data_IF_313831744930
#
_entry.id   IF_313831744930
#
_cell.length_a   1.000
_cell.length_b   1.000
_cell.length_c   1.000
_cell.angle_alpha   90.00
_cell.angle_beta   90.00
_cell.angle_gamma   90.00
#
_symmetry.space_group_name_H-M   'P 1'
#
loop_
_entity.id
_entity.type
_entity.pdbx_description
1 polymer ?
#
# COMPACT_ATOMS: atom_id res chain seq x y z
N UNK A 1 16.97 18.27 2.23
CA UNK A 1 17.44 16.85 1.56
C UNK A 1 16.15 15.33 1.60
N UNK A 2 15.29 15.40 0.53
CA UNK A 2 14.15 13.56 1.41
C UNK A 2 14.86 12.63 1.15
N UNK A 3 15.59 11.71 1.55
CA UNK A 3 16.39 10.36 1.91
C UNK A 3 15.81 9.74 0.41
N UNK A 4 17.63 9.92 -0.33
CA UNK A 4 18.03 8.66 -1.69
C UNK A 4 17.54 7.46 -1.14
N UNK A 5 16.36 6.66 -1.48
CA UNK A 5 17.29 5.23 -1.43
C UNK A 5 18.42 4.49 -2.19
N UNK A 6 18.79 3.71 -1.84
CA UNK A 6 20.36 3.26 -2.30
C UNK A 6 19.96 2.86 -3.69
N UNK A 7 20.68 2.69 -4.63
CA UNK A 7 20.05 2.68 -6.47
C UNK A 7 19.88 1.07 -6.88
N UNK A 8 20.37 0.49 -5.81
CA UNK A 8 20.10 -1.32 -6.22
C UNK A 8 20.30 -2.22 -4.67
N UNK A 9 19.68 -2.93 -4.93
CA UNK A 9 19.64 -4.04 -3.88
C UNK A 9 21.07 -4.49 -3.26
N UNK A 10 22.04 -4.77 -4.12
CA UNK A 10 23.79 -4.67 -3.85
C UNK A 10 24.13 -3.52 -2.77
N UNK A 11 23.78 -2.22 -3.22
CA UNK A 11 23.78 -1.08 -2.12
C UNK A 11 23.40 -1.05 -0.66
N UNK A 12 22.11 -2.21 -0.96
CA UNK A 12 21.60 -2.39 0.34
C UNK A 12 22.36 -2.72 1.97
N UNK A 13 23.48 -3.51 1.85
CA UNK A 13 24.45 -4.16 2.23
C UNK A 13 25.20 -2.57 3.05
N UNK A 14 25.46 -1.78 2.63
CA UNK A 14 26.29 -0.89 3.25
C UNK A 14 26.32 0.16 3.33
N UNK A 15 24.54 0.40 3.52
CA UNK A 15 23.98 2.03 3.53
C UNK A 15 23.65 2.36 4.70
N UNK A 16 23.93 3.16 5.19
CA UNK A 16 23.78 3.85 7.03
C UNK A 16 22.66 5.15 6.22
N UNK A 17 21.69 5.72 7.48
CA UNK A 17 21.01 6.29 7.09
C UNK A 17 21.78 7.57 8.12
N UNK A 18 21.81 8.64 7.74
CA UNK A 18 22.21 9.84 8.00
C UNK A 18 21.30 10.59 8.98
N UNK A 19 20.48 10.30 8.76
CA UNK A 19 19.43 10.47 10.38
C UNK A 19 19.35 10.10 11.57
N UNK A 20 20.04 8.65 11.60
CA UNK A 20 20.13 7.79 12.55
C UNK A 20 21.44 7.58 13.03
N UNK A 21 22.54 7.91 12.44
CA UNK A 21 23.86 8.34 12.81
C UNK A 21 24.00 9.34 13.64
N UNK A 22 24.54 9.52 14.96
CA UNK A 22 24.63 10.83 15.67
C UNK A 22 25.24 11.50 14.87
N UNK A 23 24.84 13.04 15.02
CA UNK A 23 25.36 14.51 14.68
C UNK A 23 26.92 14.41 15.64
N UNK A 24 28.05 14.50 15.27
CA UNK A 24 29.08 14.82 16.41
C UNK A 24 29.31 16.38 16.25
N UNK A 25 29.19 16.80 17.38
CA UNK A 25 29.89 18.19 17.63
C UNK A 25 29.52 19.01 19.11
N UNK A 26 30.05 19.00 20.15
CA UNK A 26 30.45 19.52 21.20
C UNK A 26 31.77 18.84 21.88
N UNK A 27 32.90 19.57 21.79
CA UNK A 27 34.09 19.52 22.62
C UNK A 27 34.39 19.80 23.70
N UNK A 28 33.98 19.29 24.69
CA UNK A 28 34.28 18.96 26.30
C UNK A 28 33.65 18.03 27.48
N UNK A 29 34.15 16.59 27.46
CA UNK A 29 33.96 16.04 28.62
C UNK A 29 34.33 14.64 28.31
N UNK A 30 35.78 14.35 28.54
CA UNK A 30 36.34 13.28 29.38
C UNK A 30 36.43 11.34 28.66
N UNK A 31 37.06 10.87 28.18
CA UNK A 31 36.94 9.77 27.78
C UNK A 31 36.76 8.30 28.83
N UNK A 32 35.99 7.45 28.64
CA UNK A 32 36.17 6.19 29.39
C UNK A 32 35.37 5.27 29.09
N UNK A 33 35.75 4.27 28.73
CA UNK A 33 36.02 2.80 28.12
C UNK A 33 34.89 2.67 27.16
N UNK A 34 36.02 1.27 26.33
CA UNK A 34 34.69 0.80 25.30
C UNK A 34 34.29 -0.24 25.99
N UNK A 35 32.85 0.26 26.75
CA UNK A 35 31.66 -0.53 26.56
C UNK A 35 30.45 -0.24 26.68
N UNK A 36 29.68 -0.13 25.10
CA UNK A 36 28.81 0.01 24.99
C UNK A 36 27.71 -0.54 26.03
N UNK A 37 26.71 0.56 26.46
CA UNK A 37 25.46 -0.23 27.22
C UNK A 37 24.99 -0.76 26.37
N UNK A 38 23.75 -2.20 26.72
CA UNK A 38 23.79 -3.23 25.87
C UNK A 38 22.28 -2.77 25.64
N UNK A 39 22.16 -2.42 24.12
CA UNK A 39 21.17 -2.51 23.45
C UNK A 39 20.83 -3.80 23.36
N UNK A 40 19.49 -4.10 24.04
CA UNK A 40 18.83 -5.91 24.06
C UNK A 40 19.13 -6.11 22.79
N UNK A 41 20.56 -7.47 23.19
CA UNK A 41 20.31 -8.84 21.97
C UNK A 41 18.76 -9.54 22.44
N UNK A 42 17.57 -9.24 21.52
CA UNK A 42 16.33 -9.51 21.57
C UNK A 42 16.35 -10.15 20.67
N UNK A 43 15.83 -11.64 20.68
CA UNK A 43 16.00 -12.53 19.38
C UNK A 43 15.26 -12.45 18.57
N UNK A 44 15.54 -11.53 17.42
CA UNK A 44 14.60 -10.34 16.12
C UNK A 44 15.66 -10.79 14.85
N UNK A 45 16.76 -11.52 14.90
CA UNK A 45 17.42 -12.02 13.39
C UNK A 45 17.03 -13.10 12.48
N UNK A 46 16.61 -13.80 13.72
CA UNK A 46 15.85 -15.40 13.07
C UNK A 46 15.17 -15.22 11.67
N UNK A 47 14.08 -14.40 11.48
CA UNK A 47 12.84 -14.52 10.12
C UNK A 47 14.15 -14.14 8.86
N UNK A 48 14.71 -13.30 9.16
CA UNK A 48 15.75 -12.26 8.15
C UNK A 48 16.93 -13.61 7.79
N UNK A 49 17.24 -14.05 8.42
CA UNK A 49 18.87 -14.88 8.74
C UNK A 49 18.42 -16.39 7.82
N UNK A 50 16.59 -16.50 8.03
CA UNK A 50 15.85 -17.68 6.94
C UNK A 50 15.59 -17.56 5.67
N UNK A 51 15.01 -16.08 5.84
CA UNK A 51 14.68 -15.54 4.41
C UNK A 51 15.94 -16.10 3.37
N UNK A 52 17.00 -15.63 3.50
CA UNK A 52 18.24 -15.44 3.20
C UNK A 52 18.94 -16.86 2.69
N UNK A 53 18.18 -17.47 3.64
CA UNK A 53 19.05 -19.07 3.86
C UNK A 53 18.09 -19.89 2.41
N UNK A 54 16.88 -19.73 2.29
CA UNK A 54 15.86 -20.37 1.29
C UNK A 54 16.25 -19.40 0.03
N UNK A 55 16.94 -18.19 0.14
CA UNK A 55 16.95 -17.25 -1.26
C UNK A 55 18.17 -17.94 -1.79
N UNK A 56 19.64 -18.17 -0.89
CA UNK A 56 20.89 -19.22 -1.05
C UNK A 56 20.49 -20.43 -1.52
N UNK A 57 19.52 -21.16 -1.88
CA UNK A 57 19.19 -22.62 -2.03
C UNK A 57 18.93 -22.88 -3.18
N UNK A 58 20.04 -22.96 -3.83
CA UNK A 58 19.72 -23.53 -5.42
C UNK A 58 19.44 -24.63 -5.68
N UNK A 59 18.37 -25.65 -4.61
CA UNK A 59 17.83 -26.28 -4.90
C UNK A 59 16.37 -26.12 -5.01
N UNK A 60 15.85 -24.81 -4.90
CA UNK A 60 14.57 -24.96 -4.64
C UNK A 60 13.93 -24.05 -6.10
N UNK A 61 13.00 -24.43 -6.24
CA UNK A 61 12.36 -24.04 -7.29
C UNK A 61 12.11 -22.15 -7.12
N UNK A 62 11.80 -21.06 -7.62
CA UNK A 62 11.29 -19.75 -7.31
C UNK A 62 10.21 -19.84 -6.66
N UNK A 63 9.39 -20.79 -7.04
CA UNK A 63 7.73 -21.15 -6.61
C UNK A 63 7.48 -21.70 -5.09
N UNK A 64 8.83 -22.55 -4.67
CA UNK A 64 8.95 -22.98 -3.84
C UNK A 64 10.02 -21.87 -2.75
N UNK A 65 10.56 -21.17 -2.85
CA UNK A 65 10.94 -20.32 -2.20
C UNK A 65 10.34 -19.35 -1.59
N UNK A 66 9.40 -18.85 -2.43
CA UNK A 66 8.29 -17.70 -2.61
C UNK A 66 7.27 -18.46 -1.86
N UNK A 67 7.24 -20.01 -1.38
CA UNK A 67 5.94 -20.44 -0.48
C UNK A 67 7.03 -20.77 0.51
N UNK A 68 8.19 -20.83 0.75
CA UNK A 68 8.69 -20.75 2.25
C UNK A 68 9.02 -19.45 3.01
N UNK A 69 9.47 -18.43 2.14
CA UNK A 69 9.08 -16.74 2.58
C UNK A 69 7.49 -16.95 2.85
N UNK A 70 6.79 -17.07 2.48
CA UNK A 70 5.23 -16.90 3.11
C UNK A 70 5.13 -17.51 4.39
N UNK A 71 5.68 -18.48 4.58
CA UNK A 71 5.36 -19.46 5.92
C UNK A 71 6.16 -19.01 7.59
N UNK A 72 7.82 -18.54 6.84
CA UNK A 72 8.14 -17.91 7.93
C UNK A 72 7.49 -16.91 8.26
N UNK A 73 6.86 -15.96 7.55
CA UNK A 73 6.26 -14.87 8.17
C UNK A 73 4.95 -14.95 8.65
N UNK A 74 4.16 -15.62 8.56
CA UNK A 74 2.74 -16.27 8.81
C UNK A 74 3.25 -16.71 10.35
N UNK A 75 4.27 -17.49 10.96
CA UNK A 75 4.67 -18.46 11.86
C UNK A 75 5.22 -17.56 13.43
N UNK A 76 4.75 -16.25 13.10
CA UNK A 76 5.25 -16.04 14.29
C UNK A 76 4.00 -14.97 14.95
N UNK A 77 3.16 -16.09 15.40
CA UNK A 77 2.28 -16.10 16.17
C UNK A 77 2.69 -17.19 17.32
N UNK A 78 2.86 -16.88 18.08
CA UNK A 78 4.08 -18.15 19.42
C UNK A 78 2.94 -18.43 20.02
N UNK A 79 2.80 -20.24 20.47
CA UNK A 79 2.92 -21.12 21.43
C UNK A 79 3.58 -22.07 21.25
N UNK A 80 5.14 -22.54 22.10
CA UNK A 80 4.96 -23.89 22.02
C UNK A 80 4.03 -24.55 23.11
N UNK A 81 3.57 -25.61 23.04
CA UNK A 81 2.83 -26.96 23.34
C UNK A 81 3.47 -28.12 22.54
N UNK A 82 4.54 -28.90 23.70
CA UNK A 82 4.48 -30.32 23.47
C UNK A 82 3.80 -31.38 22.89
N UNK A 83 3.99 -32.21 21.93
CA UNK A 83 3.50 -33.40 21.33
C UNK A 83 3.51 -34.27 22.75
N UNK A 84 1.60 -34.51 22.36
CA UNK A 84 1.05 -35.93 22.54
C UNK A 84 -0.28 -36.22 21.97
N UNK A 85 -0.45 -37.40 21.45
CA UNK A 85 -1.31 -37.21 20.51
C UNK A 85 -2.94 -37.65 21.60
N UNK A 86 -3.96 -37.15 20.88
CA UNK A 86 -5.39 -37.76 20.88
C UNK A 86 -6.62 -37.06 19.87
N UNK A 87 -6.98 -38.31 18.94
CA UNK A 87 -7.57 -37.39 17.60
C UNK A 87 -9.36 -37.18 18.03
N UNK A 88 -9.80 -36.37 18.79
CA UNK A 88 -11.14 -36.24 19.06
C UNK A 88 -11.57 -34.84 19.72
N UNK A 89 -11.36 -33.58 19.23
CA UNK A 89 -12.43 -32.59 19.61
C UNK A 89 -12.71 -32.35 18.32
N UNK A 90 -14.07 -31.97 17.86
CA UNK A 90 -14.17 -30.90 16.51
C UNK A 90 -15.13 -29.83 17.23
N UNK A 91 -14.73 -29.07 16.65
CA UNK A 91 -15.94 -27.64 16.55
C UNK A 91 -16.09 -26.77 17.64
N UNK A 92 -15.32 -25.66 18.94
CA UNK A 92 -15.51 -25.13 19.29
C UNK A 92 -14.35 -23.79 19.69
N UNK A 93 -13.51 -23.57 18.93
CA UNK A 93 -12.55 -22.51 18.97
C UNK A 93 -12.59 -21.25 18.31
N UNK A 94 -13.73 -20.84 17.49
CA UNK A 94 -13.64 -19.64 16.58
C UNK A 94 -14.77 -18.44 17.17
N UNK A 95 -15.57 -19.29 18.28
CA UNK A 95 -16.07 -18.06 19.51
C UNK A 95 -14.83 -17.62 20.36
N UNK A 96 -14.08 -18.17 20.13
CA UNK A 96 -12.95 -18.00 21.48
C UNK A 96 -12.07 -16.65 21.19
N UNK A 97 -11.64 -16.62 19.79
CA UNK A 97 -10.92 -15.39 19.30
C UNK A 97 -11.51 -14.11 19.01
N UNK A 98 -13.10 -14.23 18.77
CA UNK A 98 -14.02 -12.93 18.61
C UNK A 98 -14.40 -12.53 20.45
N UNK A 99 -14.23 -14.09 20.92
CA UNK A 99 -14.85 -13.27 22.36
C UNK A 99 -13.14 -12.96 23.45
N UNK A 100 -12.43 -13.51 23.01
CA UNK A 100 -10.74 -12.56 23.35
C UNK A 100 -10.60 -11.43 23.22
N UNK A 101 -10.56 -11.17 22.24
CA UNK A 101 -10.82 -9.50 21.40
C UNK A 101 -11.86 -8.67 21.80
N UNK A 102 -13.17 -9.17 21.58
CA UNK A 102 -14.34 -8.59 21.76
C UNK A 102 -14.73 -8.48 22.86
N UNK A 103 -14.14 -8.72 23.77
CA UNK A 103 -14.74 -8.45 25.22
C UNK A 103 -13.45 -7.73 26.13
N UNK A 104 -12.13 -7.60 25.50
CA UNK A 104 -11.37 -6.69 26.29
C UNK A 104 -10.83 -5.73 25.54
N UNK A 105 -11.33 -5.72 23.98
CA UNK A 105 -11.22 -4.10 23.29
C UNK A 105 -12.15 -3.71 22.68
N UNK A 106 -12.99 -2.93 23.60
CA UNK A 106 -13.80 -1.99 23.26
C UNK A 106 -13.58 -0.53 23.33
N UNK A 107 -13.98 0.79 22.16
CA UNK A 107 -13.83 1.78 22.50
C UNK A 107 -14.66 2.32 23.14
N UNK A 108 -14.40 2.98 24.30
CA UNK A 108 -15.10 3.17 25.43
C UNK A 108 -15.96 4.44 25.30
N UNK A 109 -15.84 4.89 24.15
CA UNK A 109 -16.50 6.06 23.59
C UNK A 109 -18.05 5.75 22.77
N UNK A 110 -17.92 4.89 21.77
CA UNK A 110 -19.14 4.39 21.39
C UNK A 110 -19.28 2.67 21.90
N UNK A 111 -18.64 2.23 22.62
CA UNK A 111 -18.86 0.68 23.20
C UNK A 111 -18.60 -0.67 22.19
N UNK A 112 -18.63 -0.18 21.11
CA UNK A 112 -18.03 -1.16 19.93
C UNK A 112 -16.25 -1.21 19.89
N UNK A 113 -16.40 -2.64 19.16
CA UNK A 113 -14.85 -2.44 18.44
C UNK A 113 -14.27 -1.37 17.59
N UNK A 114 -12.91 -0.76 18.31
CA UNK A 114 -12.71 0.37 17.70
C UNK A 114 -12.47 0.45 15.76
N UNK A 115 -12.98 1.05 15.31
CA UNK A 115 -12.82 1.66 14.08
C UNK A 115 -11.40 2.92 13.65
N UNK A 116 -10.43 2.25 12.89
CA UNK A 116 -9.22 2.90 12.79
C UNK A 116 -8.72 3.25 14.21
N UNK A 117 -8.62 2.18 14.92
CA UNK A 117 -8.08 2.39 16.42
C UNK A 117 -6.96 3.27 16.29
N UNK A 118 -6.79 4.23 17.69
CA UNK A 118 -5.86 5.33 17.74
C UNK A 118 -5.58 4.31 19.63
N UNK A 119 -4.38 3.35 19.53
CA UNK A 119 -3.62 3.68 20.45
C UNK A 119 -2.70 4.69 21.64
N UNK A 120 -3.54 4.92 22.77
CA UNK A 120 -2.91 5.86 23.73
C UNK A 120 -1.50 5.38 23.86
N UNK A 121 -0.41 6.14 24.46
CA UNK A 121 0.72 5.73 25.00
C UNK A 121 0.49 5.13 26.10
N UNK A 122 -0.77 5.17 27.32
CA UNK A 122 -0.92 4.28 28.12
C UNK A 122 -1.67 2.84 28.02
N UNK A 123 -1.38 2.28 26.48
CA UNK A 123 -2.10 1.28 26.02
C UNK A 123 -3.87 1.18 25.70
N UNK A 124 -4.17 2.35 25.63
CA UNK A 124 -5.71 1.97 25.80
C UNK A 124 -6.08 2.35 24.07
N UNK A 125 -7.33 2.07 23.44
CA UNK A 125 -7.42 1.76 22.46
C UNK A 125 -8.80 2.32 21.98
N UNK A 126 -9.24 3.48 21.12
CA UNK A 126 -10.29 4.43 20.86
C UNK A 126 -10.23 4.63 19.23
N UNK A 127 -11.43 4.72 18.86
CA UNK A 127 -11.51 5.09 17.54
C UNK A 127 -11.49 6.39 17.19
N UNK A 128 -10.46 6.24 15.91
CA UNK A 128 -9.86 7.78 15.44
C UNK A 128 -11.14 8.77 15.42
N UNK A 129 -12.15 8.68 15.08
CA UNK A 129 -12.99 9.75 15.40
C UNK A 129 -13.35 9.92 16.68
N UNK A 130 -13.49 8.71 17.72
CA UNK A 130 -14.16 9.32 18.80
C UNK A 130 -12.70 10.15 19.74
N UNK A 131 -11.54 9.91 19.85
CA UNK A 131 -10.44 10.24 19.96
C UNK A 131 -10.24 11.57 19.68
N UNK A 132 -10.79 11.93 18.67
CA UNK A 132 -10.34 13.61 17.56
C UNK A 132 -11.31 14.37 18.37
N UNK A 133 -12.72 14.08 18.66
CA UNK A 133 -14.29 14.30 19.09
C UNK A 133 -13.60 14.98 20.91
N UNK A 134 -12.64 13.69 21.81
CA UNK A 134 -12.30 14.15 22.96
C UNK A 134 -11.51 14.95 22.96
N UNK A 135 -10.66 14.72 22.16
CA UNK A 135 -9.11 15.95 22.04
C UNK A 135 -9.74 17.31 21.53
N UNK A 136 -11.01 17.69 20.60
CA UNK A 136 -11.44 18.78 20.00
C UNK A 136 -12.22 19.47 21.41
N UNK A 137 -12.87 18.53 22.80
CA UNK A 137 -13.45 19.24 23.80
C UNK A 137 -12.13 19.83 25.10
N UNK A 138 -11.43 19.98 24.21
CA UNK A 138 -9.75 20.35 25.13
C UNK A 138 -9.60 19.07 26.41
N UNK A 139 -9.79 18.34 26.07
CA UNK A 139 -8.95 16.67 26.95
C UNK A 139 -7.94 16.29 26.52
N UNK A 140 -6.90 16.07 27.31
CA UNK A 140 -5.35 15.76 27.34
C UNK A 140 -5.34 14.72 28.10
N UNK A 141 -6.08 13.48 28.64
CA UNK A 141 -6.40 12.36 29.14
C UNK A 141 -6.83 11.21 28.75
N UNK A 142 -6.46 10.39 28.50
CA UNK A 142 -7.49 8.89 28.17
C UNK A 142 -8.44 8.92 29.31
N UNK A 143 -9.68 8.58 28.56
CA UNK A 143 -10.97 8.52 28.87
C UNK A 143 -10.86 7.20 29.26
N UNK A 144 -10.44 5.79 29.69
CA UNK A 144 -10.48 4.61 30.25
C UNK A 144 -9.29 5.04 31.81
N UNK A 145 -8.08 5.51 31.81
CA UNK A 145 -7.34 5.55 32.55
C UNK A 145 -6.51 6.60 33.60
N UNK A 146 -7.18 7.89 32.84
CA UNK A 146 -6.96 9.42 32.76
C UNK A 146 -5.59 9.78 32.73
N UNK A 147 -4.51 8.92 32.35
CA UNK A 147 -3.49 9.27 32.10
C UNK A 147 -3.08 10.18 31.15
N UNK A 148 -2.20 11.14 31.44
CA UNK A 148 -1.85 12.34 30.32
C UNK A 148 -1.22 11.78 28.92
N UNK A 149 -1.71 12.40 27.77
CA UNK A 149 -1.59 11.91 26.49
C UNK A 149 -0.39 13.08 26.01
N UNK A 150 0.58 12.46 25.32
CA UNK A 150 1.37 13.57 24.80
C UNK A 150 0.99 14.43 23.77
N UNK A 151 1.73 15.56 23.66
CA UNK A 151 1.09 16.94 22.89
C UNK A 151 1.38 16.44 21.68
N UNK A 152 2.15 15.66 20.63
CA UNK A 152 2.76 15.58 19.34
C UNK A 152 1.09 14.35 19.03
N UNK A 153 0.99 13.38 20.16
CA UNK A 153 -0.23 12.48 19.48
C UNK A 153 -1.72 13.31 19.43
N UNK A 154 -1.63 14.46 20.63
CA UNK A 154 -2.84 15.05 20.60
C UNK A 154 -2.92 15.64 18.92
N UNK A 155 -2.12 16.17 18.51
CA UNK A 155 -1.39 16.89 17.33
C UNK A 155 -1.74 16.15 16.24
N UNK A 156 -1.23 14.98 16.40
CA UNK A 156 -1.26 13.78 15.11
C UNK A 156 -1.30 12.91 15.60
N UNK A 157 -2.77 12.50 15.64
CA UNK A 157 -3.17 10.90 16.19
C UNK A 157 -2.93 9.65 15.16
N UNK A 158 -1.71 8.49 15.66
CA UNK A 158 -1.49 7.63 14.50
C UNK A 158 -2.53 6.64 14.83
N UNK A 159 -2.74 5.96 13.43
CA UNK A 159 -3.55 4.76 13.11
C UNK A 159 -2.49 3.23 13.57
N UNK A 160 -2.99 2.77 14.41
CA UNK A 160 -2.64 1.32 14.78
C UNK A 160 -3.04 0.30 13.87
N UNK A 161 -2.23 0.36 12.76
CA UNK A 161 -2.61 -0.46 11.35
C UNK A 161 -2.60 -1.94 11.70
N UNK A 162 -1.68 -2.71 12.92
CA UNK A 162 -1.91 -4.18 13.30
C UNK A 162 -2.88 -4.38 13.88
N UNK A 163 -3.72 -3.43 14.89
CA UNK A 163 -5.12 -3.75 15.09
C UNK A 163 -6.11 -3.46 14.04
N UNK A 164 -5.71 -3.07 12.77
CA UNK A 164 -6.98 -2.54 12.01
C UNK A 164 -6.99 -3.76 11.49
N UNK A 165 -5.49 -4.53 10.99
CA UNK A 165 -5.62 -5.64 10.65
C UNK A 165 -6.39 -6.58 11.78
N UNK A 166 -6.21 -7.05 12.34
CA UNK A 166 -6.47 -7.86 13.35
C UNK A 166 -8.14 -7.59 14.16
N UNK A 167 -8.66 -6.32 14.11
CA UNK A 167 -10.01 -6.19 14.00
C UNK A 167 -11.12 -6.74 12.37
N UNK A 168 -10.07 -6.06 11.24
CA UNK A 168 -10.81 -6.98 10.02
C UNK A 168 -10.80 -8.34 9.49
N UNK A 169 -10.33 -8.81 10.44
CA UNK A 169 -9.83 -10.47 10.11
C UNK A 169 -10.59 -11.28 11.26
N UNK A 170 -11.06 -10.53 12.66
CA UNK A 170 -12.05 -10.69 13.09
C UNK A 170 -13.55 -10.73 12.96
N UNK A 171 -14.11 -9.45 11.93
CA UNK A 171 -14.98 -9.03 11.74
C UNK A 171 -15.80 -10.05 10.57
N UNK A 172 -14.85 -10.50 10.26
CA UNK A 172 -15.09 -11.52 8.46
C UNK A 172 -15.95 -12.35 9.42
N UNK A 173 -17.35 -13.18 8.37
CA UNK A 173 -17.96 -13.66 8.56
C UNK A 173 -17.40 -15.07 8.38
N UNK A 174 -16.90 -16.42 8.52
CA UNK A 174 -16.16 -17.35 7.81
C UNK A 174 -16.70 -17.54 6.38
N UNK A 175 -16.37 -17.34 5.77
CA UNK A 175 -16.13 -17.98 3.98
C UNK A 175 -15.62 -19.02 4.36
N UNK A 176 -16.71 -19.92 3.64
CA UNK A 176 -15.89 -21.38 3.25
C UNK A 176 -14.57 -21.74 3.08
N UNK A 177 -13.86 -22.92 3.75
CA UNK A 177 -12.70 -23.20 3.62
C UNK A 177 -11.62 -22.52 2.08
N UNK A 178 -10.83 -21.78 2.71
CA UNK A 178 -10.30 -20.92 1.58
C UNK A 178 -8.91 -21.96 1.52
N UNK A 179 -9.01 -22.30 0.12
CA UNK A 179 -8.02 -23.25 -0.40
C UNK A 179 -6.76 -22.79 -0.14
N UNK A 180 -5.27 -23.64 -0.35
CA UNK A 180 -4.07 -23.20 -0.02
C UNK A 180 -4.00 -21.88 0.54
N UNK A 181 -3.42 -21.00 1.08
CA UNK A 181 -2.90 -19.72 1.07
C UNK A 181 -2.56 -18.98 -0.32
N UNK A 182 -2.98 -17.83 -0.54
CA UNK A 182 -2.58 -16.93 -2.01
C UNK A 182 -1.65 -17.13 -1.37
N UNK A 183 -0.39 -17.23 -2.51
CA UNK A 183 0.69 -17.40 -2.97
C UNK A 183 1.13 -15.92 -3.49
N UNK A 184 0.82 -14.51 -2.85
CA UNK A 184 0.65 -13.09 -3.38
C UNK A 184 2.51 -13.26 -4.55
N UNK A 185 2.81 -13.68 -5.17
CA UNK A 185 3.78 -13.67 -6.24
C UNK A 185 3.98 -12.71 -6.71
N UNK A 186 5.15 -11.75 -6.44
CA UNK A 186 5.48 -10.33 -6.50
C UNK A 186 5.95 -10.80 -8.35
N UNK A 187 5.49 -10.18 -9.31
CA UNK A 187 6.37 -10.40 -10.74
C UNK A 187 7.12 -9.00 -10.89
N UNK A 188 8.35 -9.35 -10.94
CA UNK A 188 8.78 -8.14 -11.72
C UNK A 188 8.35 -7.84 -12.91
N UNK A 189 9.02 -6.50 -13.05
CA UNK A 189 8.38 -5.75 -14.89
C UNK A 189 9.43 -7.07 -15.68
N UNK A 190 10.58 -6.76 -15.63
CA UNK A 190 11.18 -7.50 -16.57
C UNK A 190 10.96 -9.55 -16.90
N UNK A 191 9.86 -9.89 -16.36
CA UNK A 191 9.29 -10.71 -16.19
C UNK A 191 7.78 -10.71 -17.02
N UNK A 192 6.87 -9.76 -17.15
CA UNK A 192 5.81 -9.23 -17.92
C UNK A 192 6.13 -9.71 -19.23
N UNK A 193 5.32 -9.87 -20.04
CA UNK A 193 5.21 -10.07 -21.38
C UNK A 193 5.22 -8.63 -21.74
N UNK A 194 5.56 -8.75 -23.21
CA UNK A 194 5.66 -7.26 -23.74
C UNK A 194 4.38 -6.83 -24.34
N UNK A 195 3.17 -7.63 -24.47
CA UNK A 195 2.02 -7.45 -24.99
C UNK A 195 1.06 -7.61 -23.63
N UNK A 196 0.26 -6.72 -23.54
CA UNK A 196 -0.99 -7.25 -22.86
C UNK A 196 -1.40 -8.77 -22.23
N UNK A 197 -1.65 -8.94 -21.68
CA UNK A 197 -2.16 -10.77 -21.15
C UNK A 197 -3.24 -10.94 -20.57
N UNK A 198 -3.98 -11.96 -20.59
CA UNK A 198 -5.16 -12.28 -19.89
C UNK A 198 -4.36 -13.51 -18.74
N UNK A 199 -5.27 -13.20 -17.79
CA UNK A 199 -5.08 -14.35 -16.65
C UNK A 199 -5.95 -16.18 -16.50
N UNK A 200 -6.60 -16.74 -16.67
CA UNK A 200 -7.39 -18.16 -16.40
C UNK A 200 -8.24 -17.45 -16.07
N UNK A 201 -8.37 -16.42 -14.78
CA UNK A 201 -9.49 -15.84 -14.41
C UNK A 201 -10.36 -14.62 -15.02
N UNK A 202 -9.94 -14.41 -16.34
CA UNK A 202 -10.62 -13.33 -17.34
C UNK A 202 -12.12 -14.01 -17.90
N UNK A 203 -13.09 -13.42 -17.53
CA UNK A 203 -14.46 -13.49 -17.97
C UNK A 203 -14.27 -13.27 -19.48
N UNK A 204 -14.06 -12.51 -19.46
CA UNK A 204 -14.26 -11.50 -21.17
C UNK A 204 -13.26 -12.11 -22.00
N UNK A 205 -13.28 -12.57 -23.11
CA UNK A 205 -12.02 -12.53 -24.03
C UNK A 205 -11.59 -11.41 -24.80
N UNK A 206 -10.85 -11.44 -24.86
CA UNK A 206 -9.89 -10.18 -25.99
C UNK A 206 -9.35 -8.98 -24.41
N UNK A 207 -8.82 -7.99 -24.92
CA UNK A 207 -8.14 -6.96 -23.91
C UNK A 207 -9.05 -6.34 -22.61
N UNK A 208 -10.38 -6.85 -22.39
CA UNK A 208 -11.56 -6.48 -21.42
C UNK A 208 -11.03 -6.74 -20.09
N UNK A 209 -10.37 -7.76 -19.86
CA UNK A 209 -10.20 -8.59 -18.89
C UNK A 209 -8.73 -8.13 -18.92
N UNK A 210 -8.07 -8.23 -19.94
CA UNK A 210 -6.29 -8.19 -19.47
C UNK A 210 -5.50 -6.83 -18.60
N UNK A 211 -4.24 -7.52 -18.28
CA UNK A 211 -3.19 -6.82 -17.47
C UNK A 211 -2.23 -6.33 -18.44
N UNK A 212 -2.11 -5.19 -18.52
CA UNK A 212 -0.73 -4.60 -19.33
C UNK A 212 0.33 -5.10 -18.29
N UNK A 213 1.02 -5.53 -20.14
CA UNK A 213 2.29 -6.06 -20.13
C UNK A 213 3.34 -5.32 -19.38
N UNK A 214 4.91 -5.32 -19.64
CA UNK A 214 5.85 -4.94 -19.24
C UNK A 214 5.99 -3.47 -19.66
N UNK A 215 6.05 -2.06 -18.66
CA UNK A 215 6.32 -0.87 -18.91
C UNK A 215 7.80 -0.90 -19.41
N UNK A 216 7.94 -0.03 -20.85
CA UNK A 216 9.01 0.10 -21.44
C UNK A 216 9.83 1.55 -21.12
N UNK A 217 9.15 2.28 -20.09
CA UNK A 217 9.84 2.90 -19.76
C UNK A 217 10.36 3.24 -18.45
N UNK A 218 10.83 4.21 -17.63
CA UNK A 218 11.82 4.02 -15.91
C UNK A 218 11.17 5.22 -15.33
N UNK A 219 10.61 6.42 -16.15
CA UNK A 219 9.38 7.19 -15.55
C UNK A 219 8.98 6.49 -13.90
N UNK A 220 8.60 7.37 -12.96
CA UNK A 220 8.10 6.91 -11.96
C UNK A 220 6.43 7.55 -12.64
N UNK A 221 5.41 6.65 -11.67
CA UNK A 221 3.67 7.39 -12.23
C UNK A 221 3.96 8.87 -11.70
N UNK A 222 4.26 9.48 -10.92
CA UNK A 222 4.17 11.12 -10.75
C UNK A 222 5.03 11.91 -12.01
N UNK A 223 5.42 11.42 -12.58
CA UNK A 223 6.59 11.90 -13.71
C UNK A 223 5.70 13.53 -14.85
N UNK A 224 5.91 14.26 -14.35
CA UNK A 224 5.59 15.53 -14.89
C UNK A 224 6.65 15.68 -16.56
N UNK A 225 5.75 16.20 -17.35
CA UNK A 225 6.54 16.32 -19.46
C UNK A 225 6.52 15.07 -19.94
N UNK A 226 7.33 15.59 -20.60
CA UNK A 226 7.83 14.48 -21.73
C UNK A 226 8.52 13.40 -21.56
N UNK A 227 8.59 12.18 -22.23
CA UNK A 227 9.07 11.38 -21.60
C UNK A 227 10.10 10.92 -22.97
N UNK A 228 11.36 11.21 -22.33
CA UNK A 228 13.07 11.86 -23.14
C UNK A 228 13.46 10.27 -23.16
N UNK A 229 14.49 10.09 -24.00
CA UNK A 229 15.25 9.23 -24.19
C UNK A 229 16.21 8.65 -23.45
N UNK A 230 16.46 9.12 -22.58
CA UNK A 230 16.87 8.90 -21.12
C UNK A 230 16.22 7.85 -20.25
N UNK A 231 14.92 8.09 -20.49
CA UNK A 231 14.38 7.21 -19.72
C UNK A 231 13.43 6.12 -20.17
N UNK A 232 13.82 5.66 -21.68
CA UNK A 232 13.70 4.61 -22.48
C UNK A 232 14.94 3.96 -22.61
N UNK A 233 15.12 2.69 -21.60
CA UNK A 233 16.73 2.47 -21.59
C UNK A 233 16.67 1.35 -22.97
N UNK A 234 15.53 0.72 -23.97
CA UNK A 234 16.15 0.10 -24.88
C UNK A 234 16.15 0.91 -26.38
N UNK A 235 15.27 1.81 -26.36
CA UNK A 235 15.20 2.39 -28.04
C UNK A 235 15.85 3.64 -27.47
N UNK A 236 16.22 4.15 -26.21
CA UNK A 236 16.72 5.50 -26.58
C UNK A 236 15.85 6.36 -27.39
N UNK A 237 14.45 5.86 -27.29
CA UNK A 237 14.16 7.64 -28.49
C UNK A 237 13.09 8.30 -27.22
N UNK A 238 12.57 7.45 -26.74
CA UNK A 238 11.38 8.01 -25.75
C UNK A 238 10.28 7.86 -26.48
N UNK A 239 9.24 9.01 -25.89
CA UNK A 239 7.87 8.97 -26.96
C UNK A 239 8.13 10.35 -27.63
N UNK A 240 7.65 10.56 -28.95
CA UNK A 240 7.72 11.19 -29.51
C UNK A 240 6.25 12.28 -29.86
N UNK A 241 6.07 13.52 -30.14
CA UNK A 241 4.61 13.86 -30.62
C UNK A 241 4.40 13.28 -31.76
N UNK A 242 3.21 12.32 -31.62
CA UNK A 242 3.09 11.89 -33.21
C UNK A 242 2.79 10.47 -33.18
N UNK A 243 3.68 9.79 -31.98
CA UNK A 243 3.51 8.49 -31.91
C UNK A 243 2.36 8.03 -31.52
N UNK A 244 2.18 6.86 -32.14
CA UNK A 244 0.56 6.13 -32.04
C UNK A 244 0.47 4.74 -31.22
N UNK A 245 -0.58 4.20 -30.40
CA UNK A 245 -0.45 3.09 -30.03
C UNK A 245 -2.02 2.53 -30.06
N UNK A 246 -1.93 1.39 -30.59
CA UNK A 246 -3.10 0.28 -30.51
C UNK A 246 -4.19 0.41 -29.74
N UNK A 247 -3.80 1.04 -28.59
CA UNK A 247 -4.87 0.62 -27.22
C UNK A 247 -4.47 1.41 -25.94
N UNK A 248 -5.21 1.55 -25.08
CA UNK A 248 -4.54 1.77 -23.55
C UNK A 248 -4.08 1.66 -22.89
N UNK A 249 -3.82 -0.10 -22.93
CA UNK A 249 -2.85 -0.42 -22.40
C UNK A 249 -1.13 -0.40 -23.22
N UNK A 250 -0.94 -0.48 -24.73
CA UNK A 250 0.00 -0.48 -25.33
C UNK A 250 0.96 1.19 -24.77
N UNK A 251 -0.26 2.12 -25.04
CA UNK A 251 0.08 3.73 -24.42
C UNK A 251 0.51 3.63 -23.32
N UNK A 252 -0.16 2.99 -21.84
CA UNK A 252 0.52 2.41 -20.43
C UNK A 252 2.11 1.89 -20.62
N UNK A 253 2.06 1.30 -21.35
CA UNK A 253 3.26 0.08 -21.77
C UNK A 253 4.64 1.66 -21.61
N UNK A 254 4.18 3.02 -22.47
CA UNK A 254 5.27 3.87 -22.90
C UNK A 254 4.66 5.26 -21.89
N UNK A 255 4.09 4.96 -20.53
CA UNK A 255 4.19 5.97 -19.27
C UNK A 255 3.58 7.06 -20.28
N UNK A 256 3.34 7.52 -21.55
CA UNK A 256 2.41 8.66 -21.64
C UNK A 256 1.16 8.97 -21.22
N UNK A 257 0.07 7.35 -21.39
CA UNK A 257 -0.69 7.74 -19.76
C UNK A 257 -0.95 6.59 -19.08
N UNK A 258 -0.61 6.67 -17.83
CA UNK A 258 -0.78 5.08 -17.02
C UNK A 258 -2.13 4.65 -16.51
N UNK A 259 -2.96 5.41 -16.48
CA UNK A 259 -4.43 4.63 -16.11
C UNK A 259 -4.67 4.13 -17.72
N UNK A 260 -5.36 2.41 -17.31
CA UNK A 260 -6.38 2.17 -18.57
C UNK A 260 -7.31 2.45 -18.97
N UNK A 261 -7.80 3.13 -17.96
CA UNK A 261 -9.82 3.54 -18.00
C UNK A 261 -9.87 5.11 -18.32
N UNK A 262 -9.79 5.46 -16.90
CA UNK A 262 -9.57 6.87 -16.35
C UNK A 262 -9.52 8.11 -17.58
N UNK A 263 -9.58 9.05 -17.94
CA UNK A 263 -8.91 9.73 -18.55
C UNK A 263 -7.84 11.04 -18.28
N UNK A 264 -8.33 11.10 -16.71
CA UNK A 264 -6.97 11.77 -16.10
C UNK A 264 -5.90 11.00 -15.42
N UNK A 265 -4.94 11.41 -15.52
CA UNK A 265 -3.68 11.08 -14.76
C UNK A 265 -3.06 11.60 -13.91
N UNK A 266 -3.47 11.84 -12.54
CA UNK A 266 -3.18 12.79 -11.56
C UNK A 266 -3.28 12.52 -10.18
N UNK A 267 -2.34 13.32 -9.52
CA UNK A 267 -2.79 13.76 -7.87
C UNK A 267 -3.16 14.68 -7.61
N UNK A 268 -4.21 14.95 -7.07
CA UNK A 268 -4.77 16.30 -6.14
C UNK A 268 -3.89 17.40 -5.51
N UNK A 269 -2.51 16.64 -4.91
CA UNK A 269 -1.26 17.52 -4.63
C UNK A 269 -0.13 17.48 -5.22
N UNK A 270 -0.16 17.09 -6.51
CA UNK A 270 0.95 16.90 -7.35
C UNK A 270 0.66 17.72 -8.50
N UNK A 271 -0.62 17.53 -9.39
CA UNK A 271 -1.06 17.47 -10.61
C UNK A 271 -1.40 16.75 -11.79
N UNK A 272 -1.63 16.79 -12.40
CA UNK A 272 -2.23 16.02 -13.64
C UNK A 272 -0.90 15.55 -14.33
N UNK A 273 -0.74 14.06 -14.68
CA UNK A 273 0.48 14.34 -15.41
C UNK A 273 0.07 14.12 -16.99
N UNK A 274 -1.40 13.74 -17.46
CA UNK A 274 -1.72 13.63 -18.97
C UNK A 274 -3.39 13.55 -18.44
N UNK A 275 -3.53 13.74 -19.70
CA UNK A 275 -5.11 13.51 -20.10
C UNK A 275 -5.25 13.39 -20.94
N UNK A 276 -6.22 12.36 -21.39
CA UNK A 276 -6.79 11.93 -22.32
C UNK A 276 -8.37 12.47 -22.90
N UNK A 277 -8.54 12.99 -24.26
CA UNK A 277 -9.56 13.22 -25.18
C UNK A 277 -9.76 11.80 -25.80
N UNK A 278 -11.15 11.40 -25.82
CA UNK A 278 -11.65 10.52 -26.01
C UNK A 278 -13.51 10.60 -26.38
N UNK A 279 -13.67 11.48 -26.49
CA UNK A 279 -15.63 11.74 -26.45
C UNK A 279 -15.86 11.34 -25.57
N UNK A 280 -15.46 11.21 -24.17
CA UNK A 280 -16.45 10.18 -23.20
C UNK A 280 -17.22 11.56 -22.29
N UNK A 281 -17.11 12.84 -22.75
CA UNK A 281 -18.04 13.38 -22.26
C UNK A 281 -19.07 14.86 -23.42
N UNK A 282 -20.15 14.94 -23.26
CA UNK A 282 -20.25 15.76 -24.26
C UNK A 282 -20.05 17.37 -24.20
N UNK A 283 -19.55 17.90 -23.32
CA UNK A 283 -18.76 19.42 -23.36
C UNK A 283 -17.49 19.43 -23.20
N UNK A 284 -16.96 18.59 -23.99
CA UNK A 284 -15.28 18.39 -24.25
C UNK A 284 -15.05 19.22 -26.17
N UNK A 285 -14.72 20.32 -26.27
CA UNK A 285 -14.13 21.21 -27.47
C UNK A 285 -12.72 20.19 -27.71
N UNK A 286 -12.35 20.45 -28.83
CA UNK A 286 -11.47 20.11 -29.54
C UNK A 286 -11.11 20.90 -30.55
N UNK A 287 -9.99 21.90 -30.73
CA UNK A 287 -9.37 23.41 -31.82
C UNK A 287 -8.30 22.66 -32.24
N UNK A 288 -7.13 21.23 -31.74
CA UNK A 288 -6.12 21.36 -32.50
C UNK A 288 -5.09 22.01 -31.02
N UNK A 289 -4.95 23.31 -31.23
CA UNK A 289 -4.03 24.38 -29.98
C UNK A 289 -4.42 24.38 -29.13
N UNK A 290 -6.03 24.63 -28.89
CA UNK A 290 -6.66 24.13 -27.35
C UNK A 290 -7.65 23.19 -27.45
N UNK A 291 -8.30 22.71 -26.07
CA UNK A 291 -8.97 22.06 -26.18
C UNK A 291 -10.27 22.76 -24.99
N UNK A 292 -11.13 22.62 -24.72
CA UNK A 292 -11.93 22.00 -23.74
C UNK A 292 -12.31 20.94 -22.95
N UNK A 293 -11.42 20.57 -21.50
CA UNK A 293 -11.66 19.33 -20.87
C UNK A 293 -12.80 19.24 -19.81
N UNK A 294 -13.56 18.13 -19.87
CA UNK A 294 -14.45 17.67 -18.72
C UNK A 294 -13.90 17.11 -18.03
N UNK A 295 -13.71 17.72 -16.63
CA UNK A 295 -13.52 16.49 -15.81
C UNK A 295 -14.49 15.37 -15.38
N UNK A 296 -13.77 14.39 -14.68
CA UNK A 296 -14.27 12.80 -14.38
C UNK A 296 -15.56 13.49 -13.29
N UNK A 297 -16.72 12.64 -13.19
CA UNK A 297 -17.63 12.05 -11.95
C UNK A 297 -18.55 12.68 -12.46
N UNK A 298 -19.23 12.97 -11.73
CA UNK A 298 -20.92 13.18 -12.11
C UNK A 298 -21.70 11.79 -12.23
N UNK A 299 -21.53 10.91 -12.73
CA UNK A 299 -22.23 9.49 -13.24
C UNK A 299 -22.03 8.62 -11.69
N UNK A 300 -23.66 7.79 -11.71
CA UNK A 300 -23.83 6.98 -11.66
C UNK A 300 -22.84 5.94 -11.72
N UNK A 301 -22.11 5.02 -11.28
CA UNK A 301 -21.24 3.74 -12.05
C UNK A 301 -21.32 2.78 -11.21
N UNK A 302 -22.92 2.45 -10.45
CA UNK A 302 -23.36 1.73 -9.67
C UNK A 302 -23.55 0.39 -10.60
N UNK A 303 -23.31 -1.23 -10.55
CA UNK A 303 -23.19 -2.20 -10.54
C UNK A 303 -21.92 -2.73 -12.03
N UNK A 304 -20.55 -2.11 -11.04
CA UNK A 304 -19.55 -2.12 -11.97
C UNK A 304 -19.73 -1.69 -13.17
N UNK A 305 -20.09 -0.57 -13.30
CA UNK A 305 -19.79 0.17 -14.56
C UNK A 305 -18.86 1.06 -14.71
N UNK A 306 -18.23 0.97 -15.80
CA UNK A 306 -16.45 2.31 -15.90
C UNK A 306 -16.89 3.42 -16.81
N UNK A 307 -18.35 3.60 -17.35
CA UNK A 307 -18.63 4.65 -17.67
C UNK A 307 -20.25 4.89 -17.97
N UNK A 308 -20.71 6.07 -17.96
CA UNK A 308 -22.50 6.27 -18.33
C UNK A 308 -21.95 7.30 -19.22
N UNK A 309 -22.95 7.26 -19.72
CA UNK A 309 -23.49 8.59 -20.80
C UNK A 309 -23.70 9.69 -20.34
N UNK A 310 -24.95 9.53 -19.31
CA UNK A 310 -25.59 10.35 -18.34
C UNK A 310 -25.06 10.86 -17.46
N UNK A 311 -25.02 12.40 -17.00
CA UNK A 311 -24.43 12.69 -15.97
C UNK A 311 -26.37 12.94 -15.13
N UNK A 312 -25.71 12.19 -14.06
CA UNK A 312 -27.00 12.14 -12.79
C UNK A 312 -26.66 12.78 -11.47
N UNK A 313 -25.06 13.47 -10.97
CA UNK A 313 -25.36 14.21 -9.94
C UNK A 313 -23.68 15.51 -10.59
N UNK A 314 -24.35 16.49 -9.48
CA UNK A 314 -22.90 17.55 -10.14
C UNK A 314 -21.22 16.90 -9.60
N UNK A 315 -20.25 17.48 -10.48
CA UNK A 315 -19.17 17.16 -10.57
C UNK A 315 -18.54 17.54 -9.63
N UNK A 316 -17.23 17.37 -8.88
CA UNK A 316 -16.88 17.88 -7.63
C UNK A 316 -15.28 17.98 -8.39
N UNK A 317 -14.87 19.17 -6.98
CA UNK A 317 -13.25 19.46 -7.25
C UNK A 317 -12.58 19.07 -6.72
N UNK A 318 -12.32 17.62 -6.46
CA UNK A 318 -11.52 16.57 -6.13
C UNK A 318 -11.07 15.74 -6.87
N UNK A 319 -10.06 14.96 -6.18
CA UNK A 319 -8.99 13.92 -7.05
C UNK A 319 -8.59 14.25 -8.29
N UNK A 320 -8.98 13.55 -9.36
CA UNK A 320 -8.29 13.94 -10.71
C UNK A 320 -9.13 15.55 -10.98
N UNK A 321 -9.72 15.73 -11.11
CA UNK A 321 -10.10 17.24 -10.94
C UNK A 321 -9.28 17.92 -10.46
N UNK A 322 -8.90 18.24 -9.10
CA UNK A 322 -7.99 18.57 -8.48
C UNK A 322 -6.83 18.81 -8.79
N UNK A 323 -6.58 17.49 -9.69
CA UNK A 323 -5.23 17.58 -10.45
C UNK A 323 -4.99 18.36 -11.59
N UNK A 324 -6.12 18.66 -12.54
CA UNK A 324 -5.99 19.08 -13.48
C UNK A 324 -6.09 20.93 -13.43
N UNK A 325 -5.37 21.33 -12.56
CA UNK A 325 -5.73 22.89 -12.59
C UNK A 325 -4.42 23.32 -12.84
#
# INVERSE_FOLDING_TARGET
>A
MPCRSPQSLASTLQWECPDCSGVDGDPDAVASDKSAPPFLAGADGEPVAAIRAIEADSSLSEEEKARRHQQLLSRNSGSTVDDKDDPEIKAKDDNKILAILGENMKCSFCMQLPDRPVTTSCGHNFCLKCFEKWVRQGKKTCAKCRKRIPAGMLAQPRINSSLVFAIRMARMPTAAPVGAPRVFQFVHNEELPDKAFTTERAKKAGKANAKSGRIFVTIPNDHLGPITAENDPIKKTGVLVGDSWEDRLACRQWGAHFPHVSGIAGQAKYGAQSVVLSGGYEDDEDHGEWFLYTGSGGRDLSGNKRTNKKQTSDQTFTSGNEADQ
#
